data_IF_380548963703
#
_entry.id   IF_380548963703
#
_cell.length_a   1.000
_cell.length_b   1.000
_cell.length_c   1.000
_cell.angle_alpha   90.00
_cell.angle_beta   90.00
_cell.angle_gamma   90.00
#
_symmetry.space_group_name_H-M   'P 1'
#
loop_
_entity.id
_entity.type
_entity.pdbx_description
1 polymer ?
#
# COMPACT_ATOMS: atom_id res chain seq x y z
N UNK A 1 22.24 6.35 -13.06
CA UNK A 1 21.74 5.56 -12.68
C UNK A 1 20.71 4.75 -12.89
N UNK A 2 20.50 4.07 -14.14
CA UNK A 2 19.27 3.47 -14.48
C UNK A 2 18.27 2.84 -13.64
N UNK A 3 17.50 3.29 -12.85
CA UNK A 3 16.50 2.84 -12.30
C UNK A 3 15.49 1.56 -13.35
N UNK A 4 15.82 0.44 -13.63
CA UNK A 4 14.89 -0.32 -14.76
C UNK A 4 13.54 -0.95 -13.76
N UNK A 5 12.60 -1.03 -14.33
CA UNK A 5 11.24 -1.47 -13.86
C UNK A 5 11.32 -2.87 -13.10
N UNK A 6 12.38 -3.38 -13.29
CA UNK A 6 12.56 -4.75 -12.00
C UNK A 6 13.32 -4.57 -11.02
N UNK A 7 14.11 -3.39 -11.06
CA UNK A 7 14.74 -2.78 -9.58
C UNK A 7 13.81 -2.53 -8.66
N UNK A 8 12.50 -2.32 -8.71
CA UNK A 8 11.22 -1.55 -8.05
C UNK A 8 10.02 -2.72 -8.40
N UNK A 9 10.37 -3.47 -7.69
CA UNK A 9 8.87 -4.57 -7.92
C UNK A 9 7.64 -4.02 -6.82
N UNK A 10 6.57 -3.73 -7.28
CA UNK A 10 5.08 -3.30 -6.93
C UNK A 10 4.74 -4.28 -6.68
N UNK A 11 3.96 -4.21 -4.92
CA UNK A 11 3.22 -5.64 -4.58
C UNK A 11 1.87 -5.90 -5.55
N UNK A 12 1.48 -4.55 -5.61
CA UNK A 12 -0.03 -4.52 -6.46
C UNK A 12 0.04 -3.94 -8.10
N UNK A 13 0.50 -4.43 -9.10
CA UNK A 13 1.17 -3.92 -10.41
C UNK A 13 0.00 -2.78 -11.10
N UNK A 14 -1.58 -3.09 -10.27
CA UNK A 14 -2.57 -2.35 -11.41
C UNK A 14 -1.99 -0.48 -10.55
N UNK A 15 -1.42 -0.34 -9.45
CA UNK A 15 -1.74 0.20 -8.71
C UNK A 15 -0.18 1.56 -8.86
N UNK A 16 -0.64 2.97 -8.55
CA UNK A 16 0.70 3.67 -8.69
C UNK A 16 1.39 3.57 -7.57
N UNK A 17 2.18 4.27 -6.67
CA UNK A 17 3.65 4.52 -6.17
C UNK A 17 2.90 4.29 -4.68
N UNK A 18 1.51 4.27 -4.58
CA UNK A 18 1.30 3.52 -2.91
C UNK A 18 0.18 2.77 -2.98
N UNK A 19 -0.17 2.06 -2.21
CA UNK A 19 -1.57 0.87 -2.05
C UNK A 19 -2.48 1.95 -1.36
N UNK A 20 -3.49 1.66 -1.39
CA UNK A 20 -5.25 2.40 -1.15
C UNK A 20 -4.85 2.60 0.62
N UNK A 21 -4.09 2.03 1.37
CA UNK A 21 -3.84 2.55 2.74
C UNK A 21 -3.06 3.87 2.46
N UNK A 22 -2.37 4.36 1.54
CA UNK A 22 -1.62 5.33 1.66
C UNK A 22 0.07 5.07 1.79
N UNK A 23 0.31 3.18 2.23
CA UNK A 23 1.72 3.05 2.13
C UNK A 23 2.38 2.67 0.81
N UNK A 24 3.80 2.77 0.69
CA UNK A 24 4.25 2.22 -0.38
C UNK A 24 3.87 1.23 -1.18
N UNK A 25 3.83 0.88 -2.54
CA UNK A 25 3.74 -0.09 -3.18
C UNK A 25 4.84 -0.73 -3.60
N UNK A 26 5.85 -1.09 -2.66
CA UNK A 26 6.93 -1.70 -2.58
C UNK A 26 6.68 -3.16 -2.08
N UNK A 27 7.45 -4.67 -3.31
CA UNK A 27 7.22 -5.51 -2.59
C UNK A 27 8.65 -5.90 -1.56
N UNK A 28 9.68 -4.85 -1.68
CA UNK A 28 10.58 -4.87 -0.62
C UNK A 28 10.69 -3.75 0.56
N UNK A 29 9.66 -3.88 0.67
CA UNK A 29 9.58 -2.83 1.81
C UNK A 29 9.85 -3.20 2.96
N UNK A 30 10.17 -2.80 4.08
CA UNK A 30 10.11 -3.30 5.26
C UNK A 30 8.86 -3.08 5.85
N UNK A 31 7.98 -2.51 6.03
CA UNK A 31 6.65 -2.26 6.41
C UNK A 31 5.38 -3.14 6.16
N UNK A 32 5.34 -3.88 7.19
CA UNK A 32 4.56 -5.04 6.99
C UNK A 32 2.63 -4.20 6.81
N UNK A 33 1.47 -5.47 6.45
CA UNK A 33 0.25 -4.83 6.47
C UNK A 33 -0.34 -5.53 6.12
N UNK A 34 -1.57 -5.32 5.51
CA UNK A 34 -2.50 -6.26 4.84
C UNK A 34 -1.88 -6.90 3.52
N UNK A 35 -2.50 -8.33 3.04
CA UNK A 35 -1.92 -8.93 2.18
C UNK A 35 -2.29 -8.43 1.08
N UNK A 36 -2.52 -8.61 -0.39
CA UNK A 36 -3.53 -8.53 -1.35
C UNK A 36 -4.67 -9.26 -1.50
N UNK A 37 -4.82 -10.03 -0.97
CA UNK A 37 -5.95 -11.08 -0.84
C UNK A 37 -6.93 -10.32 0.26
N UNK A 38 -7.16 -9.92 1.17
CA UNK A 38 -7.37 -8.88 2.23
C UNK A 38 -8.18 -7.39 1.73
N UNK A 39 -7.01 -7.17 0.94
CA UNK A 39 -7.18 -5.70 0.05
C UNK A 39 -8.55 -5.87 -0.78
N UNK A 40 -8.11 -6.72 -1.87
CA UNK A 40 -9.27 -7.29 -2.83
C UNK A 40 -10.31 -7.42 -1.93
N UNK A 41 -10.73 -7.95 -0.98
CA UNK A 41 -11.72 -8.54 -0.24
C UNK A 41 -12.41 -7.50 0.31
N UNK A 42 -11.93 -6.62 0.80
CA UNK A 42 -12.19 -4.71 1.15
C UNK A 42 -13.29 -4.14 -0.04
N UNK A 43 -12.15 -4.24 -0.95
CA UNK A 43 -12.09 -3.30 -2.31
C UNK A 43 -13.65 -4.19 -2.54
N UNK A 44 -13.91 -5.16 -2.63
CA UNK A 44 -15.40 -5.92 -3.07
C UNK A 44 -16.40 -5.60 -2.30
N UNK A 45 -15.90 -5.39 -1.34
CA UNK A 45 -17.03 -5.44 -0.25
C UNK A 45 -16.94 -3.60 0.52
N UNK A 46 -16.80 -2.69 -0.51
CA UNK A 46 -16.85 -1.42 -0.36
C UNK A 46 -16.67 -0.78 0.57
N UNK A 47 -15.57 -1.47 1.34
CA UNK A 47 -14.93 -0.80 2.54
C UNK A 47 -13.66 0.16 2.10
N UNK A 48 -14.04 1.29 2.44
CA UNK A 48 -12.31 2.00 2.46
C UNK A 48 -11.88 1.97 2.91
N UNK A 49 -10.33 2.00 2.46
CA UNK A 49 -9.26 1.76 3.21
C UNK A 49 -8.80 3.12 4.39
N UNK A 50 -8.41 2.51 5.42
CA UNK A 50 -7.77 3.66 6.07
C UNK A 50 -6.73 4.69 6.06
N UNK A 51 -6.39 5.74 5.88
CA UNK A 51 -5.14 6.34 5.40
C UNK A 51 -4.01 6.54 7.00
N UNK A 52 -3.23 5.67 6.82
CA UNK A 52 -2.01 4.96 8.03
C UNK A 52 -1.71 6.12 8.31
N UNK A 53 -0.99 7.12 7.29
CA UNK A 53 -0.19 8.37 7.97
C UNK A 53 -1.04 9.15 8.72
N UNK A 54 -2.21 9.63 8.37
CA UNK A 54 -3.57 10.10 9.11
C UNK A 54 -3.60 9.85 10.32
N UNK A 55 -4.03 8.83 10.22
CA UNK A 55 -4.40 7.78 11.93
C UNK A 55 -3.31 7.77 12.41
N UNK A 56 -2.12 7.60 12.08
CA UNK A 56 -0.78 7.91 13.14
C UNK A 56 -0.48 8.34 13.75
N UNK A 57 -0.90 9.70 12.95
CA UNK A 57 -0.94 11.84 12.76
C UNK A 57 -2.03 11.85 14.13
N UNK A 58 -2.52 11.50 13.57
CA UNK A 58 -4.32 11.55 14.77
C UNK A 58 -3.93 11.13 16.29
N UNK A 59 -3.81 10.15 16.21
CA UNK A 59 -3.31 9.11 17.17
C UNK A 59 -2.25 9.97 18.45
N UNK A 60 -1.09 10.40 17.66
CA UNK A 60 -0.08 10.90 18.15
C UNK A 60 -0.65 12.10 18.96
N UNK A 61 -1.74 12.84 18.15
CA UNK A 61 -2.14 14.38 19.23
C UNK A 61 -2.78 14.25 20.10
#
# INVERSE_FOLDING_TARGET
>A
MDRHHCDTRKIDPTRGTTLGDGSPNDQNRIEIGPTQLAMCEWEAADITLPNLVDMRSYRHR
#
